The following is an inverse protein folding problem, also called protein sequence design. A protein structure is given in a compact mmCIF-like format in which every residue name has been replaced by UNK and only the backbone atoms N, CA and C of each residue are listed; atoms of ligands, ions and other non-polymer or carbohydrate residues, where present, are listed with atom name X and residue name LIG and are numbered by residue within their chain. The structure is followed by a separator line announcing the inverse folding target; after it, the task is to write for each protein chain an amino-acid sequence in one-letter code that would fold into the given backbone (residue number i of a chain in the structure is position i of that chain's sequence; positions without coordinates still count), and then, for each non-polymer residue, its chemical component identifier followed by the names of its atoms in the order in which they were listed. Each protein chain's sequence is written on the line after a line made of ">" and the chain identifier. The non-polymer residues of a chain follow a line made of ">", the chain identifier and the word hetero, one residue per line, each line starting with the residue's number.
data_IF_125965684024
#
_entry.id   IF_125965684024
#
_cell.length_a   1.000
_cell.length_b   1.000
_cell.length_c   1.000
_cell.angle_alpha   90.00
_cell.angle_beta   90.00
_cell.angle_gamma   90.00
#
_symmetry.space_group_name_H-M   'P 1'
#
loop_
_entity.id
_entity.type
_entity.pdbx_description
1 polymer ?
#
# COMPACT_ATOMS: atom_id res chain seq x y z
N UNK A 1 -10.30 -29.20 21.83
CA UNK A 1 -10.58 -27.61 21.27
C UNK A 1 -9.62 -26.75 22.17
N UNK A 2 -8.75 -26.56 20.50
CA UNK A 2 -8.02 -25.65 20.83
C UNK A 2 -6.96 -25.01 19.54
N UNK A 3 -8.04 -25.57 18.26
CA UNK A 3 -7.53 -25.10 16.89
C UNK A 3 -8.27 -23.74 16.61
N UNK A 4 -9.80 -23.46 17.62
CA UNK A 4 -10.83 -22.39 17.07
C UNK A 4 -10.53 -21.13 17.28
N UNK A 5 -9.26 -20.78 18.43
CA UNK A 5 -8.44 -19.57 19.17
C UNK A 5 -7.69 -19.12 18.67
N UNK A 6 -6.60 -20.16 17.38
CA UNK A 6 -6.04 -19.44 16.83
C UNK A 6 -6.51 -18.87 15.31
N UNK A 7 -7.57 -18.77 14.87
CA UNK A 7 -8.14 -18.87 13.59
C UNK A 7 -8.91 -17.59 14.12
N UNK A 8 -9.65 -17.29 14.97
CA UNK A 8 -9.76 -15.44 15.21
C UNK A 8 -9.58 -14.75 15.46
N UNK A 9 -8.28 -14.78 16.10
CA UNK A 9 -6.90 -13.71 15.77
C UNK A 9 -6.12 -14.00 14.58
N UNK A 10 -6.01 -14.48 13.96
CA UNK A 10 -5.40 -14.72 12.23
C UNK A 10 -6.41 -14.28 11.30
N UNK A 11 -7.77 -14.20 12.04
CA UNK A 11 -8.78 -13.92 11.04
C UNK A 11 -8.98 -12.15 10.67
N UNK A 12 -8.96 -11.94 12.64
CA UNK A 12 -9.16 -10.52 12.81
C UNK A 12 -7.89 -9.27 12.57
N UNK A 13 -6.53 -10.28 12.60
CA UNK A 13 -5.39 -9.24 12.22
C UNK A 13 -4.95 -9.60 11.02
N UNK A 14 -5.78 -10.48 9.70
CA UNK A 14 -5.69 -10.52 8.55
C UNK A 14 -6.49 -9.18 7.51
N UNK A 15 -7.44 -9.01 8.64
CA UNK A 15 -8.90 -8.09 7.96
C UNK A 15 -8.17 -6.88 8.26
N UNK A 16 -7.70 -6.67 9.53
CA UNK A 16 -6.89 -5.26 10.25
C UNK A 16 -6.00 -4.80 9.07
N UNK A 17 -4.93 -5.63 8.84
CA UNK A 17 -3.96 -5.24 7.49
C UNK A 17 -4.16 -4.93 6.44
N UNK A 18 -5.25 -5.99 6.27
CA UNK A 18 -5.71 -5.59 4.71
C UNK A 18 -6.57 -4.03 4.57
N UNK A 19 -7.51 -3.64 5.67
CA UNK A 19 -7.74 -2.66 5.73
C UNK A 19 -6.91 -0.84 5.71
N UNK A 20 -5.54 -1.47 6.68
CA UNK A 20 -4.93 -0.51 6.86
C UNK A 20 -4.11 -0.43 5.19
N UNK A 21 -3.70 -1.16 4.75
CA UNK A 21 -3.02 -1.32 2.99
C UNK A 21 -3.99 -0.19 2.47
N UNK A 22 -5.19 -0.90 2.38
CA UNK A 22 -6.55 -0.62 1.18
C UNK A 22 -6.25 1.14 1.68
N UNK A 23 -6.16 1.39 2.50
CA UNK A 23 -6.51 2.63 3.23
C UNK A 23 -5.57 3.36 2.24
N UNK A 24 -3.81 2.92 2.96
CA UNK A 24 -3.03 3.60 2.32
C UNK A 24 -2.68 3.67 1.22
N UNK A 25 -3.15 2.88 0.38
CA UNK A 25 -2.69 2.43 -0.98
C UNK A 25 -3.91 3.58 -1.39
N UNK A 26 -5.32 3.77 -1.24
CA UNK A 26 -6.27 4.99 -1.59
C UNK A 26 -5.33 6.39 -1.52
N UNK A 27 -5.03 6.35 -0.12
CA UNK A 27 -4.27 7.78 0.26
C UNK A 27 -3.34 8.34 -0.39
N UNK A 28 -2.49 7.45 -1.09
CA UNK A 28 -1.46 7.76 -1.94
C UNK A 28 -1.26 7.62 -3.46
N UNK A 29 -2.39 6.54 -4.07
CA UNK A 29 -2.87 6.04 -5.26
C UNK A 29 -3.56 6.66 -5.87
N UNK A 30 -5.16 6.84 -4.95
CA UNK A 30 -6.25 7.01 -4.83
C UNK A 30 -6.59 7.49 -6.22
N UNK A 31 -5.84 8.55 -6.40
CA UNK A 31 -6.22 9.79 -7.43
C UNK A 31 -5.16 10.01 -8.53
N UNK A 32 -4.13 8.88 -8.56
CA UNK A 32 -3.43 8.59 -9.33
C UNK A 32 -3.74 7.95 -10.92
N UNK A 33 -3.29 9.37 -12.07
CA UNK A 33 -4.19 9.03 -13.41
C UNK A 33 -4.20 7.65 -14.01
N UNK A 34 -2.95 7.24 -13.42
CA UNK A 34 -3.06 5.74 -14.47
C UNK A 34 -3.95 4.97 -13.71
N UNK A 35 -4.46 4.65 -12.26
CA UNK A 35 -4.38 3.76 -11.51
C UNK A 35 -6.52 3.93 -11.89
N UNK A 36 -6.89 5.44 -11.92
CA UNK A 36 -8.16 5.97 -11.84
C UNK A 36 -8.14 5.30 -13.11
N UNK A 37 -7.31 5.64 -14.24
CA UNK A 37 -7.74 5.40 -15.94
C UNK A 37 -7.71 3.99 -15.88
N UNK A 38 -7.40 3.26 -15.46
CA UNK A 38 -7.18 1.21 -15.53
C UNK A 38 -7.65 0.46 -14.85
N UNK A 39 -7.86 1.10 -13.71
CA UNK A 39 -8.60 0.12 -12.35
C UNK A 39 -10.22 0.58 -11.73
N UNK A 40 -10.05 2.16 -12.15
CA UNK A 40 -10.90 3.53 -11.61
C UNK A 40 -10.15 3.24 -10.32
N UNK A 41 -11.35 4.10 -8.85
CA UNK A 41 -11.35 3.69 -7.62
C UNK A 41 -10.94 2.48 -6.96
N UNK A 42 -10.17 2.52 -5.91
CA UNK A 42 -9.22 1.73 -5.26
C UNK A 42 -10.72 0.87 -4.28
N UNK A 43 -11.40 0.22 -4.31
CA UNK A 43 -12.01 -0.73 -3.51
C UNK A 43 -11.38 -1.09 -2.24
N UNK A 44 -10.76 -2.17 -2.76
CA UNK A 44 -10.41 -3.00 -1.74
C UNK A 44 -9.25 -3.55 -2.16
N UNK A 45 -7.73 -3.84 -1.31
CA UNK A 45 -6.44 -4.83 -1.84
C UNK A 45 -6.37 -5.52 -0.66
N UNK A 46 -5.56 -6.30 -1.14
CA UNK A 46 -4.67 -7.05 -0.30
C UNK A 46 -3.32 -7.86 -0.62
N UNK A 47 -2.31 -7.67 0.11
CA UNK A 47 -0.80 -8.32 -0.06
C UNK A 47 -1.13 -9.76 -0.55
N UNK A 48 -0.31 -9.78 -1.69
CA UNK A 48 -0.04 -11.01 -2.48
C UNK A 48 1.30 -11.72 -2.39
N UNK A 49 1.50 -12.49 -1.32
CA UNK A 49 2.53 -13.06 -0.68
C UNK A 49 2.96 -13.95 -1.47
N UNK A 50 2.78 -14.61 -1.94
CA UNK A 50 3.66 -15.49 -3.37
C UNK A 50 3.82 -14.95 -4.39
N UNK A 51 3.26 -13.81 -4.90
CA UNK A 51 3.82 -12.70 -6.37
C UNK A 51 4.94 -12.16 -5.38
N UNK A 52 4.90 -11.33 -4.60
CA UNK A 52 5.74 -10.65 -3.73
C UNK A 52 7.08 -11.30 -3.39
N UNK A 53 7.02 -12.74 -3.17
CA UNK A 53 8.26 -12.84 -3.14
C UNK A 53 8.87 -13.52 -4.75
N UNK A 54 7.76 -14.12 -5.53
CA UNK A 54 8.25 -14.18 -6.85
C UNK A 54 8.82 -12.73 -7.59
N UNK A 55 8.87 -11.98 -7.08
CA UNK A 55 9.35 -10.62 -7.73
C UNK A 55 10.38 -9.90 -7.06
N UNK A 56 10.41 -10.30 -5.98
CA UNK A 56 11.75 -10.53 -4.71
C UNK A 56 12.98 -10.84 -5.39
N UNK A 57 12.55 -12.28 -5.63
CA UNK A 57 13.50 -13.42 -5.72
C UNK A 57 14.45 -13.42 -7.46
N UNK A 58 13.27 -13.16 -8.22
CA UNK A 58 13.14 -13.20 -9.50
C UNK A 58 13.66 -12.37 -10.51
N UNK A 59 12.55 -11.49 -10.29
CA UNK A 59 13.09 -9.69 -11.07
C UNK A 59 14.41 -8.54 -9.75
N UNK A 60 15.01 -9.46 -8.76
CA UNK A 60 15.60 -8.82 -8.23
C UNK A 60 15.13 -7.51 -7.12
N UNK A 61 13.72 -6.97 -7.32
CA UNK A 61 12.87 -6.51 -6.43
C UNK A 61 12.68 -6.63 -5.14
N UNK A 62 13.74 -7.04 -4.30
CA UNK A 62 14.15 -7.44 -2.95
C UNK A 62 12.96 -6.62 -2.32
N UNK A 63 12.64 -5.13 -1.98
CA UNK A 63 11.70 -4.21 -1.35
C UNK A 63 10.55 -3.84 -1.95
N UNK A 64 10.28 -4.80 -3.15
CA UNK A 64 8.11 -4.84 -3.28
C UNK A 64 7.59 -5.51 -3.05
N UNK A 65 6.20 -4.95 -2.93
CA UNK A 65 5.35 -5.73 -1.90
C UNK A 65 4.48 -5.85 -3.43
N UNK A 66 3.74 -6.44 -3.86
CA UNK A 66 2.66 -7.08 -4.28
C UNK A 66 1.22 -6.69 -3.62
N UNK A 67 0.30 -6.07 -4.02
CA UNK A 67 -1.12 -5.91 -3.81
C UNK A 67 -1.79 -6.03 -4.91
N UNK A 68 -2.70 -7.08 -4.26
CA UNK A 68 -3.64 -7.55 -5.88
C UNK A 68 -4.82 -6.52 -5.27
N UNK A 69 -5.24 -6.13 -6.23
CA UNK A 69 -6.39 -4.33 -6.15
C UNK A 69 -7.30 -5.02 -6.76
N UNK A 70 -8.96 -4.81 -6.21
CA UNK A 70 -10.13 -4.74 -7.09
C UNK A 70 -10.70 -3.15 -6.63
N UNK A 71 -10.21 -2.68 -7.85
CA UNK A 71 -11.24 -1.53 -8.72
C UNK A 71 -12.54 -1.41 -8.83
N UNK A 72 -12.97 0.08 -9.09
CA UNK A 72 -14.31 -0.23 -9.47
C UNK A 72 -14.63 -0.52 -11.39
N UNK A 73 -13.20 -0.29 -11.42
CA UNK A 73 -13.74 -0.45 -13.12
C UNK A 73 -12.85 -2.00 -13.22
N UNK A 74 -11.65 -2.10 -13.20
CA UNK A 74 -11.07 -3.66 -13.87
C UNK A 74 -10.24 -3.85 -11.97
N UNK A 75 -10.19 -5.27 -12.04
CA UNK A 75 -8.94 -5.57 -10.79
C UNK A 75 -7.22 -5.57 -11.00
N UNK A 76 -6.35 -5.20 -10.40
CA UNK A 76 -4.98 -4.93 -11.00
C UNK A 76 -4.27 -5.79 -9.63
N UNK A 77 -3.05 -4.95 -10.15
CA UNK A 77 -1.25 -5.53 -8.95
C UNK A 77 -0.71 -4.24 -9.07
N UNK A 78 -0.67 -3.56 -8.01
CA UNK A 78 -0.53 -2.43 -7.25
C UNK A 78 0.92 -3.47 -6.94
N UNK A 79 2.17 -3.10 -7.18
CA UNK A 79 3.66 -3.53 -7.02
C UNK A 79 4.29 -2.02 -6.55
N UNK A 80 4.42 -1.94 -5.71
CA UNK A 80 4.87 -1.14 -4.55
C UNK A 80 5.96 -1.48 -3.86
N UNK A 81 6.95 -0.17 -3.46
CA UNK A 81 8.01 -0.50 -2.81
C UNK A 81 7.68 -0.48 -1.70
N UNK A 82 8.17 -1.33 -0.47
CA UNK A 82 7.97 -1.16 1.11
C UNK A 82 8.43 -0.23 1.46
N UNK A 83 7.26 0.85 2.10
CA UNK A 83 7.37 1.68 2.92
C UNK A 83 8.58 1.85 3.89
N UNK A 84 8.72 2.61 4.74
CA UNK A 84 10.06 2.76 6.13
C UNK A 84 9.23 3.17 7.17
N UNK A 85 9.40 2.40 8.34
CA UNK A 85 9.10 2.94 9.45
C UNK A 85 7.23 2.73 9.90
N UNK A 86 6.50 3.82 9.95
CA UNK A 86 5.08 3.33 10.26
C UNK A 86 4.27 3.03 8.93
N UNK A 87 5.09 3.01 8.15
CA UNK A 87 3.97 3.43 6.53
C UNK A 87 4.06 2.30 5.53
N UNK A 88 3.42 1.36 5.46
CA UNK A 88 3.96 -0.06 4.64
C UNK A 88 4.04 0.18 3.35
N UNK A 89 3.36 0.93 2.73
CA UNK A 89 3.07 1.22 1.38
C UNK A 89 4.47 2.61 0.98
N UNK A 90 4.96 2.29 0.39
CA UNK A 90 5.87 3.78 -0.14
C UNK A 90 6.05 4.48 -1.43
N UNK A 91 6.73 5.15 -1.86
CA UNK A 91 6.11 6.52 -2.99
C UNK A 91 6.46 5.86 -4.08
N UNK A 92 7.42 4.76 -4.74
CA UNK A 92 7.55 3.96 -5.80
C UNK A 92 6.35 2.60 -6.25
N UNK A 93 5.86 2.72 -7.68
CA UNK A 93 5.15 1.39 -7.98
C UNK A 93 5.11 1.71 -9.45
N UNK A 94 4.69 0.51 -9.67
CA UNK A 94 3.65 0.17 -10.93
C UNK A 94 2.81 -0.42 -11.21
N UNK A 95 1.72 -0.33 -11.41
CA UNK A 95 0.23 -1.19 -12.05
C UNK A 95 0.55 -1.62 -13.01
N UNK A 96 0.16 -3.47 -12.43
CA UNK A 96 -0.05 -4.38 -13.64
C UNK A 96 -1.47 -4.80 -13.58
N UNK A 97 -1.45 -4.77 -15.19
CA UNK A 97 -3.05 -5.10 -15.91
C UNK A 97 -3.10 -6.08 -16.80
N UNK A 98 -3.58 -7.04 -17.14
CA UNK A 98 -3.86 -7.15 -18.77
C UNK A 98 -3.44 -7.00 -19.73
N UNK A 99 -3.07 -5.85 -20.11
CA UNK A 99 -2.35 -4.95 -21.08
C UNK A 99 -0.88 -4.25 -20.90
N UNK A 100 -0.79 -4.64 -19.85
CA UNK A 100 1.21 -4.54 -19.28
C UNK A 100 0.94 -3.69 -17.80
N UNK A 101 2.44 -3.20 -17.73
CA UNK A 101 2.54 -2.83 -16.55
C UNK A 101 3.51 -1.34 -16.89
N UNK A 102 2.72 -0.50 -15.80
CA UNK A 102 2.61 1.04 -16.24
C UNK A 102 3.13 1.60 -14.84
N UNK A 103 4.23 2.79 -15.10
CA UNK A 103 4.79 2.86 -14.00
C UNK A 103 3.62 4.49 -13.31
N UNK A 104 3.66 4.09 -12.11
CA UNK A 104 3.30 5.04 -10.98
C UNK A 104 3.78 6.23 -10.93
N UNK A 105 2.75 7.46 -11.03
CA UNK A 105 3.03 8.43 -10.60
C UNK A 105 3.76 8.79 -9.07
N UNK A 106 4.67 9.26 -8.60
CA UNK A 106 5.06 9.54 -7.20
C UNK A 106 3.91 10.08 -6.66
N UNK A 107 3.71 10.23 -5.26
CA UNK A 107 2.57 11.06 -4.76
C UNK A 107 3.38 12.07 -4.61
N UNK A 108 2.41 13.14 -4.78
CA UNK A 108 3.03 14.20 -3.92
C UNK A 108 4.14 14.16 -2.68
N UNK A 109 4.99 14.58 -2.25
CA UNK A 109 5.84 14.77 -1.59
C UNK A 109 5.15 15.37 -0.57
N UNK A 110 4.40 14.43 0.72
CA UNK A 110 4.01 15.23 2.13
C UNK A 110 5.17 16.20 2.71
N UNK A 111 4.76 17.74 2.26
CA UNK A 111 5.34 18.57 3.03
C UNK A 111 5.28 17.98 4.40
N UNK A 112 7.37 18.25 4.91
CA UNK A 112 7.25 17.47 6.32
C UNK A 112 6.48 18.62 6.91
N UNK A 113 5.70 18.42 7.68
CA UNK A 113 5.11 19.62 8.60
C UNK A 113 6.06 19.70 9.55
N UNK A 114 6.82 20.81 9.31
CA UNK A 114 8.10 21.05 10.57
C UNK A 114 6.67 21.62 12.01
N UNK A 115 7.14 20.62 12.93
CA UNK A 115 6.54 20.76 14.35
C UNK A 115 7.35 22.06 14.53
N UNK A 116 6.98 23.20 14.89
CA UNK A 116 7.40 24.32 14.87
C UNK A 116 6.96 24.45 16.85
N UNK A 117 9.00 24.14 17.27
CA UNK A 117 8.86 23.93 18.79
C UNK A 117 8.60 25.18 19.27
N UNK A 118 7.05 24.98 20.33
CA UNK A 118 6.31 25.91 20.97
C UNK A 118 7.51 25.95 21.92
N UNK A 119 8.39 27.14 21.90
CA UNK A 119 9.52 27.79 23.05
C UNK A 119 8.41 27.83 24.49
N UNK A 120 8.45 27.30 25.31
CA UNK A 120 7.51 27.55 26.47
C UNK A 120 8.32 28.97 27.07
N UNK A 121 7.60 30.43 27.68
CA UNK A 121 7.78 31.54 27.97
C UNK A 121 8.33 30.84 29.24
N UNK A 122 10.03 31.10 29.84
CA UNK A 122 10.37 31.31 31.01
C UNK A 122 10.06 32.64 31.35
N UNK A 123 8.61 32.50 32.55
CA UNK A 123 8.66 33.55 33.15
C UNK A 123 9.56 34.03 34.03
N UNK A 124 9.52 35.25 34.37
CA UNK A 124 10.87 35.97 35.44
C UNK A 124 10.02 36.23 37.20
#
# INVERSE_FOLDING_TARGET
>A
MLVVSCLVCAGLTYLGVNHQVTSQLKAQFGDDPIVTQHIGEIQSAWVNVDDSQAIQQQEGRETYIVYDVQGSEADGQLIIQQGTGENLVGDRGFLRVENGDFELTPPPALEEVVEEEIQEPSDP
#
